data_IF_491977519450
#
_entry.id   IF_491977519450
#
_cell.length_a   1.000
_cell.length_b   1.000
_cell.length_c   1.000
_cell.angle_alpha   90.00
_cell.angle_beta   90.00
_cell.angle_gamma   90.00
#
_symmetry.space_group_name_H-M   'P 1'
#
loop_
_entity.id
_entity.type
_entity.pdbx_description
1 polymer ?
#
# COMPACT_ATOMS: atom_id res chain seq x y z
N UNK A 1 -12.43 35.32 22.09
CA UNK A 1 -12.90 34.25 22.36
C UNK A 1 -12.35 33.30 23.77
N UNK A 2 -10.99 33.36 23.44
CA UNK A 2 -10.15 32.60 24.16
C UNK A 2 -10.25 33.29 25.70
N UNK A 3 -10.31 34.52 25.91
CA UNK A 3 -10.43 35.66 26.66
C UNK A 3 -11.96 35.58 27.27
N UNK A 4 -12.89 35.35 27.07
CA UNK A 4 -14.28 34.91 27.40
C UNK A 4 -14.41 33.38 27.87
N UNK A 5 -13.79 32.75 27.45
CA UNK A 5 -13.74 30.96 27.75
C UNK A 5 -12.95 31.27 29.30
N UNK A 6 -11.75 31.81 29.72
CA UNK A 6 -11.49 31.50 30.61
C UNK A 6 -12.35 32.69 32.05
N UNK A 7 -12.90 33.78 31.17
CA UNK A 7 -13.70 33.95 32.08
C UNK A 7 -15.19 33.66 32.58
N UNK A 8 -15.33 32.55 31.89
CA UNK A 8 -16.45 31.76 31.55
C UNK A 8 -16.32 30.07 32.46
N UNK A 9 -14.92 29.97 33.14
CA UNK A 9 -15.25 29.07 33.75
C UNK A 9 -15.10 29.29 35.65
N UNK A 10 -15.27 30.82 35.68
CA UNK A 10 -15.59 31.26 37.33
C UNK A 10 -17.47 31.19 37.35
N UNK A 11 -17.57 31.05 38.49
CA UNK A 11 -19.27 31.30 37.91
C UNK A 11 -19.90 32.23 37.70
N UNK A 12 -20.70 32.10 36.87
CA UNK A 12 -21.94 33.14 36.39
C UNK A 12 -22.86 32.79 35.99
N UNK A 13 -24.23 33.65 36.35
CA UNK A 13 -25.27 33.44 36.32
C UNK A 13 -26.01 33.46 34.91
N UNK A 14 -25.15 33.37 33.90
CA UNK A 14 -25.80 33.26 32.36
C UNK A 14 -25.75 34.83 31.71
N UNK A 15 -26.55 34.54 30.99
CA UNK A 15 -26.70 35.92 29.37
C UNK A 15 -26.15 35.22 28.38
N UNK A 16 -26.23 36.69 27.63
CA UNK A 16 -26.39 36.48 26.01
C UNK A 16 -24.87 36.80 26.26
N UNK A 17 -23.85 37.24 26.55
CA UNK A 17 -22.33 37.52 26.35
C UNK A 17 -21.49 35.90 26.38
N UNK A 18 -22.06 35.21 26.97
CA UNK A 18 -21.08 33.90 27.67
C UNK A 18 -21.36 32.99 25.87
N UNK A 19 -20.34 32.10 25.95
CA UNK A 19 -20.29 30.84 24.88
C UNK A 19 -21.40 29.93 25.91
N UNK A 20 -22.25 29.18 24.60
CA UNK A 20 -23.37 28.27 25.39
C UNK A 20 -24.08 27.46 24.07
N UNK A 21 -24.85 26.52 23.62
CA UNK A 21 -25.02 25.82 22.89
C UNK A 21 -26.68 26.17 22.55
N UNK A 22 -27.01 27.15 23.63
CA UNK A 22 -29.00 27.77 23.76
C UNK A 22 -29.00 28.90 23.66
N UNK A 23 -29.87 29.41 23.39
CA UNK A 23 -30.46 31.12 23.72
C UNK A 23 -29.70 31.63 22.82
N UNK A 24 -29.74 33.16 23.04
CA UNK A 24 -29.33 34.23 22.75
C UNK A 24 -28.09 34.72 22.08
N UNK A 25 -27.12 33.72 22.83
CA UNK A 25 -25.48 34.09 22.77
C UNK A 25 -25.10 34.55 21.62
N UNK A 26 -24.55 35.56 21.28
CA UNK A 26 -23.69 34.91 19.99
C UNK A 26 -22.51 34.21 19.40
N UNK A 27 -22.32 33.31 20.88
CA UNK A 27 -21.69 32.19 20.87
C UNK A 27 -21.90 30.86 21.08
N UNK A 28 -21.90 30.17 19.90
CA UNK A 28 -22.46 28.96 20.43
C UNK A 28 -22.86 28.04 19.19
N UNK A 29 -23.76 26.40 19.38
CA UNK A 29 -24.21 25.90 18.52
C UNK A 29 -25.75 25.51 17.98
N UNK A 30 -26.51 25.78 18.98
CA UNK A 30 -27.92 25.56 19.04
C UNK A 30 -28.66 26.79 19.19
N UNK A 31 -28.18 27.56 19.92
CA UNK A 31 -28.72 29.04 20.04
C UNK A 31 -29.59 30.23 18.59
N UNK A 32 -30.19 30.86 19.17
CA UNK A 32 -31.01 31.95 18.00
C UNK A 32 -30.51 32.84 18.09
N UNK A 33 -29.64 33.27 17.16
CA UNK A 33 -28.65 34.56 16.92
C UNK A 33 -28.23 34.51 15.25
N UNK A 34 -29.33 35.50 14.76
CA UNK A 34 -28.30 35.81 13.07
C UNK A 34 -27.53 35.74 12.98
N UNK A 35 -26.35 37.01 13.88
CA UNK A 35 -25.33 37.47 13.62
C UNK A 35 -24.42 36.54 14.20
N UNK A 36 -25.19 35.33 14.74
CA UNK A 36 -24.06 34.13 15.83
C UNK A 36 -22.80 33.87 15.25
N UNK A 37 -21.89 33.59 15.66
CA UNK A 37 -20.35 32.52 15.18
C UNK A 37 -20.78 31.27 15.86
N UNK A 38 -20.86 30.47 14.87
CA UNK A 38 -20.69 28.82 15.46
C UNK A 38 -19.95 27.96 16.15
N UNK A 39 -19.86 27.95 17.47
CA UNK A 39 -18.32 27.09 17.99
C UNK A 39 -18.67 25.50 18.15
N UNK A 40 -18.05 24.71 17.13
CA UNK A 40 -18.33 23.71 17.81
C UNK A 40 -19.72 22.69 17.27
N UNK A 41 -19.34 21.38 16.71
CA UNK A 41 -21.07 20.52 16.62
C UNK A 41 -21.80 20.87 15.62
N UNK A 42 -22.69 19.89 15.05
CA UNK A 42 -23.93 20.25 14.05
C UNK A 42 -24.70 21.49 14.32
N UNK A 43 -25.02 22.07 13.52
CA UNK A 43 -26.14 23.23 13.39
C UNK A 43 -27.39 22.63 13.45
N UNK A 44 -28.04 22.82 14.36
CA UNK A 44 -29.72 23.29 14.47
C UNK A 44 -30.64 23.74 13.09
N UNK A 45 -29.94 24.60 12.92
CA UNK A 45 -30.59 25.73 12.54
C UNK A 45 -30.26 26.43 10.64
N UNK A 46 -28.73 25.56 11.38
CA UNK A 46 -28.00 26.35 9.30
C UNK A 46 -27.76 27.68 9.15
N UNK A 47 -28.25 28.76 10.20
CA UNK A 47 -28.34 30.35 10.02
C UNK A 47 -26.94 30.86 10.48
N UNK A 48 -25.95 29.88 10.67
CA UNK A 48 -24.92 31.07 11.39
C UNK A 48 -23.93 31.01 10.33
N UNK A 49 -23.51 32.62 9.99
CA UNK A 49 -22.96 33.37 9.40
C UNK A 49 -21.22 33.06 9.07
N UNK A 50 -21.15 32.82 10.60
CA UNK A 50 -19.54 32.36 10.71
C UNK A 50 -19.50 31.08 11.71
N UNK A 51 -18.67 30.30 10.74
CA UNK A 51 -17.98 29.40 11.54
C UNK A 51 -17.01 28.59 12.05
N UNK A 52 -16.46 28.75 13.24
CA UNK A 52 -15.62 28.43 13.94
C UNK A 52 -15.40 26.81 14.10
N UNK A 53 -14.68 26.34 13.36
CA UNK A 53 -13.61 24.88 13.65
C UNK A 53 -12.86 24.90 14.26
N UNK A 54 -12.75 23.70 15.25
CA UNK A 54 -11.20 23.71 16.10
C UNK A 54 -10.08 23.40 14.76
N UNK A 55 -9.49 23.68 14.05
CA UNK A 55 -8.51 23.04 12.88
C UNK A 55 -7.60 22.51 14.15
N UNK A 56 -8.13 20.96 13.86
CA UNK A 56 -7.16 19.96 14.45
C UNK A 56 -5.79 20.31 13.38
N UNK A 57 -4.72 20.71 13.58
CA UNK A 57 -3.68 20.77 12.79
C UNK A 57 -3.25 19.10 12.90
N UNK A 58 -3.34 17.95 12.71
CA UNK A 58 -2.78 16.98 12.80
C UNK A 58 -1.23 17.28 11.58
N UNK A 59 -0.63 16.62 12.48
CA UNK A 59 0.74 16.16 11.53
C UNK A 59 0.46 15.05 10.00
N UNK A 60 0.61 15.43 8.74
CA UNK A 60 0.18 14.54 7.77
C UNK A 60 0.88 13.21 8.77
N UNK A 61 -0.55 11.84 8.92
CA UNK A 61 -0.11 11.06 8.81
C UNK A 61 0.12 10.30 8.08
N UNK A 62 1.95 10.03 7.98
CA UNK A 62 2.06 8.84 6.87
C UNK A 62 1.50 7.69 6.83
N UNK A 63 1.14 7.05 8.01
CA UNK A 63 0.62 6.21 8.05
C UNK A 63 -1.16 6.35 7.66
N UNK A 64 -2.06 7.24 7.00
CA UNK A 64 -3.11 7.20 6.53
C UNK A 64 -3.20 5.71 6.02
N UNK A 65 -4.90 5.42 5.36
CA UNK A 65 -5.16 4.49 4.43
C UNK A 65 -5.18 5.65 3.42
N UNK A 66 -4.28 4.53 2.63
CA UNK A 66 -3.84 4.67 1.51
C UNK A 66 -5.35 4.46 0.46
N UNK A 67 -5.36 5.87 -0.24
CA UNK A 67 -6.66 6.15 -1.24
C UNK A 67 -5.90 5.35 -2.74
N UNK A 68 -6.95 5.13 -3.37
CA UNK A 68 -6.41 4.52 -4.73
C UNK A 68 -5.69 5.21 -5.70
N UNK A 69 -5.91 6.27 -5.78
CA UNK A 69 -4.63 7.59 -5.96
C UNK A 69 -3.12 7.63 -6.03
N UNK A 70 -3.05 7.15 -4.13
CA UNK A 70 -1.96 7.11 -3.67
C UNK A 70 -0.89 6.12 -3.95
N UNK A 71 -1.78 4.80 -4.13
CA UNK A 71 -1.18 3.51 -4.54
C UNK A 71 -0.56 3.63 -5.86
N UNK A 72 -1.44 4.37 -6.95
CA UNK A 72 -1.40 4.15 -8.26
C UNK A 72 0.15 5.21 -8.40
N UNK A 73 0.17 5.98 -7.85
CA UNK A 73 1.41 7.45 -7.66
C UNK A 73 3.02 6.44 -7.06
N UNK A 74 2.52 6.10 -6.12
CA UNK A 74 3.49 5.13 -5.41
C UNK A 74 3.77 3.64 -6.71
N UNK A 75 2.92 2.79 -7.32
CA UNK A 75 3.66 2.10 -8.11
C UNK A 75 3.93 2.64 -9.23
N UNK A 76 3.54 3.53 -9.75
CA UNK A 76 4.16 4.46 -11.04
C UNK A 76 5.58 4.57 -10.72
N UNK A 77 5.93 4.40 -10.18
CA UNK A 77 7.42 4.83 -9.14
C UNK A 77 8.38 3.42 -9.99
N UNK A 78 8.07 2.41 -9.88
CA UNK A 78 8.65 0.73 -10.34
C UNK A 78 8.48 1.21 -11.93
N UNK A 79 7.55 1.31 -12.53
CA UNK A 79 7.50 1.67 -13.70
C UNK A 79 9.04 2.58 -14.55
N UNK A 80 9.35 3.95 -13.39
CA UNK A 80 9.52 4.50 -14.05
C UNK A 80 11.27 4.54 -13.49
N UNK A 81 11.26 4.02 -12.76
CA UNK A 81 12.80 3.27 -12.63
C UNK A 81 13.12 2.00 -13.44
N UNK A 82 12.70 1.33 -13.97
CA UNK A 82 12.38 -0.10 -14.81
C UNK A 82 12.58 0.99 -16.22
N UNK A 83 12.74 2.25 -16.05
CA UNK A 83 13.41 2.76 -17.33
C UNK A 83 14.84 2.70 -17.89
N UNK A 84 15.02 2.75 -17.19
CA UNK A 84 16.85 2.53 -17.22
C UNK A 84 17.53 1.33 -17.86
N UNK A 85 17.00 0.73 -18.93
CA UNK A 85 17.50 -0.41 -19.92
C UNK A 85 18.01 0.31 -20.84
N UNK A 86 18.93 -0.46 -21.49
CA UNK A 86 19.89 -0.13 -22.63
C UNK A 86 19.11 0.50 -23.81
N UNK A 87 19.77 1.40 -24.18
CA UNK A 87 19.15 1.95 -25.20
C UNK A 87 18.91 1.30 -26.49
N UNK A 88 17.81 0.92 -26.39
CA UNK A 88 16.97 0.24 -27.88
C UNK A 88 16.35 0.58 -28.85
N UNK A 89 16.01 1.82 -28.48
CA UNK A 89 15.21 2.29 -29.67
C UNK A 89 15.67 3.55 -30.10
N UNK A 90 15.52 4.20 -31.06
CA UNK A 90 15.95 5.02 -31.80
C UNK A 90 15.66 6.80 -31.33
N UNK A 91 15.97 7.43 -30.16
CA UNK A 91 15.66 8.95 -29.74
C UNK A 91 15.49 10.00 -31.15
N UNK A 92 14.73 10.18 -32.29
CA UNK A 92 14.72 10.75 -33.43
C UNK A 92 14.64 12.10 -33.00
N UNK A 93 13.79 12.84 -31.67
CA UNK A 93 14.23 13.82 -31.42
C UNK A 93 15.40 14.43 -31.35
N UNK A 94 16.28 13.94 -30.40
CA UNK A 94 17.81 14.09 -29.82
C UNK A 94 18.38 13.79 -31.19
N UNK A 95 18.03 12.92 -31.69
CA UNK A 95 18.97 12.40 -33.24
C UNK A 95 18.92 13.98 -33.78
N UNK A 96 17.32 14.31 -34.41
CA UNK A 96 17.63 15.90 -35.26
C UNK A 96 18.20 16.77 -35.02
N UNK A 97 17.89 16.78 -33.42
CA UNK A 97 18.55 18.31 -32.55
C UNK A 97 20.40 18.34 -32.49
N UNK A 98 20.57 16.93 -32.19
CA UNK A 98 22.07 16.55 -32.28
C UNK A 98 22.87 16.80 -33.78
N UNK A 99 21.99 16.05 -34.42
CA UNK A 99 22.34 16.55 -35.97
C UNK A 99 22.79 17.69 -36.85
N UNK A 100 21.19 18.58 -36.18
CA UNK A 100 21.02 20.11 -36.50
C UNK A 100 22.36 21.18 -35.82
N UNK A 101 22.60 20.82 -34.67
CA UNK A 101 23.86 21.39 -34.23
C UNK A 101 25.34 21.20 -34.34
N UNK A 102 25.57 19.67 -34.46
CA UNK A 102 27.28 19.25 -34.74
C UNK A 102 27.39 19.38 -36.69
N UNK A 103 26.07 19.31 -37.53
CA UNK A 103 26.44 19.49 -38.80
C UNK A 103 26.65 18.15 -39.52
N UNK A 104 26.83 16.89 -38.64
CA UNK A 104 26.72 15.53 -39.06
C UNK A 104 25.63 14.49 -38.62
N UNK A 105 25.69 13.66 -38.97
CA UNK A 105 24.51 12.60 -38.48
C UNK A 105 24.83 12.04 -37.13
N UNK A 106 24.35 11.96 -36.07
CA UNK A 106 24.36 12.20 -34.54
C UNK A 106 23.48 11.49 -34.15
N UNK A 107 23.63 9.89 -34.62
CA UNK A 107 22.43 9.04 -34.21
C UNK A 107 22.12 9.09 -32.56
N UNK A 108 21.19 9.04 -31.75
CA UNK A 108 20.90 9.01 -30.49
C UNK A 108 19.75 7.82 -30.37
N UNK A 109 20.61 7.10 -29.47
CA UNK A 109 19.34 6.28 -28.77
C UNK A 109 19.25 6.29 -27.45
N UNK A 110 17.52 5.96 -27.27
CA UNK A 110 16.98 5.83 -26.33
C UNK A 110 16.52 4.50 -25.55
N UNK A 111 16.19 4.48 -24.32
CA UNK A 111 15.82 3.48 -23.60
C UNK A 111 14.00 3.06 -24.22
N UNK A 112 13.72 1.95 -24.95
CA UNK A 112 12.56 2.06 -25.16
C UNK A 112 11.38 2.29 -23.68
N UNK A 113 10.83 3.42 -24.46
CA UNK A 113 9.28 3.33 -23.11
C UNK A 113 8.33 2.41 -23.03
N UNK A 114 8.73 0.98 -23.10
CA UNK A 114 8.14 0.04 -22.60
C UNK A 114 7.79 -0.34 -21.32
N UNK A 115 6.89 -0.30 -21.07
CA UNK A 115 6.34 -0.62 -19.45
C UNK A 115 6.38 -1.99 -19.31
N UNK A 116 7.90 -2.38 -19.24
CA UNK A 116 8.41 -3.70 -19.54
C UNK A 116 8.52 -4.13 -17.78
N UNK A 117 7.93 -3.65 -16.91
CA UNK A 117 7.81 -4.01 -15.60
C UNK A 117 6.99 -5.38 -15.56
N UNK A 118 7.88 -6.49 -15.49
CA UNK A 118 6.72 -7.51 -15.08
C UNK A 118 6.53 -8.26 -13.59
N UNK A 119 5.41 -8.46 -13.34
CA UNK A 119 4.79 -8.60 -11.64
C UNK A 119 3.93 -9.52 -11.10
N UNK A 120 4.81 -10.22 -10.87
CA UNK A 120 3.73 -11.53 -9.79
C UNK A 120 3.53 -11.11 -8.45
N UNK A 121 1.98 -10.80 -8.24
CA UNK A 121 1.28 -10.60 -7.00
C UNK A 121 1.17 -11.62 -6.32
N UNK A 122 1.33 -11.99 -5.24
CA UNK A 122 0.96 -13.14 -4.22
C UNK A 122 0.18 -12.50 -3.31
N UNK A 123 -1.74 -13.03 -3.03
CA UNK A 123 -2.56 -12.28 -2.35
C UNK A 123 -2.78 -13.06 -1.34
N UNK A 124 -2.20 -13.24 -0.08
CA UNK A 124 -2.57 -13.83 1.02
C UNK A 124 -4.95 -13.49 0.89
N UNK A 125 -5.12 -14.94 1.62
CA UNK A 125 -6.89 -15.17 1.55
C UNK A 125 -7.27 -15.63 2.72
N UNK A 126 -6.13 -15.85 3.40
CA UNK A 126 -6.34 -16.14 5.35
C UNK A 126 -6.96 -15.41 6.16
N UNK A 127 -7.87 -16.24 7.02
CA UNK A 127 -9.03 -15.04 7.56
C UNK A 127 -8.57 -14.33 8.07
N UNK A 128 -7.57 -14.34 9.12
CA UNK A 128 -6.64 -12.76 9.54
C UNK A 128 -6.65 -11.63 8.43
N UNK A 129 -7.22 -11.92 7.17
CA UNK A 129 -6.93 -10.91 6.22
C UNK A 129 -7.88 -10.56 5.97
N UNK A 130 -9.36 -11.06 6.57
CA UNK A 130 -10.64 -9.95 6.68
C UNK A 130 -10.58 -8.91 6.50
N UNK A 131 -10.18 -8.08 8.07
CA UNK A 131 -10.18 -6.81 8.18
C UNK A 131 -9.46 -5.93 7.28
N UNK A 132 -8.50 -6.59 6.12
CA UNK A 132 -7.87 -5.66 5.17
C UNK A 132 -8.11 -6.06 4.09
N UNK A 133 -9.63 -6.52 3.57
CA UNK A 133 -9.97 -7.03 2.30
C UNK A 133 -9.65 -5.99 1.17
N UNK A 134 -10.55 -4.69 1.90
CA UNK A 134 -11.26 -3.49 1.19
C UNK A 134 -9.50 -2.78 0.38
N UNK A 135 -8.41 -2.76 1.63
CA UNK A 135 -7.05 -1.87 1.28
C UNK A 135 -6.34 -3.18 0.57
N UNK A 136 -6.09 -4.25 0.20
CA UNK A 136 -5.78 -5.31 -0.56
C UNK A 136 -6.74 -5.22 -1.87
N UNK A 137 -7.96 -5.09 -2.08
CA UNK A 137 -8.68 -4.69 -3.12
C UNK A 137 -8.23 -3.74 -4.07
N UNK A 138 -8.08 -2.36 -3.28
CA UNK A 138 -7.63 -1.17 -3.68
C UNK A 138 -6.11 -1.26 -4.47
N UNK A 139 -5.41 -1.82 -3.57
CA UNK A 139 -4.16 -2.35 -4.12
C UNK A 139 -4.08 -2.79 -5.55
N UNK A 140 -4.68 -3.94 -5.49
CA UNK A 140 -5.02 -4.78 -6.94
C UNK A 140 -5.60 -4.12 -7.78
N UNK A 141 -6.07 -3.51 -7.68
CA UNK A 141 -6.79 -2.09 -8.93
C UNK A 141 -6.32 -1.64 -8.95
N UNK A 142 -5.40 -0.92 -8.21
CA UNK A 142 -4.18 -0.03 -8.82
C UNK A 142 -3.43 -0.64 -9.81
N UNK A 143 -2.77 -1.97 -9.29
CA UNK A 143 -1.23 -2.73 -9.81
C UNK A 143 -2.04 -3.03 -11.17
N UNK A 144 -3.68 -3.70 -11.79
CA UNK A 144 -3.69 -4.28 -12.76
C UNK A 144 -3.49 -2.92 -13.65
N UNK A 145 -4.01 -1.69 -13.46
CA UNK A 145 -4.05 -0.20 -14.05
C UNK A 145 -2.80 0.02 -14.21
N UNK A 146 -1.44 -0.37 -13.05
CA UNK A 146 -0.35 0.28 -13.98
C UNK A 146 0.65 -0.85 -14.15
N UNK A 147 0.34 -2.13 -13.94
CA UNK A 147 1.30 -3.15 -14.46
C UNK A 147 0.85 -3.70 -15.84
N UNK A 148 0.93 -3.39 -17.21
CA UNK A 148 0.82 -4.10 -17.80
C UNK A 148 0.93 -5.65 -18.14
N UNK A 149 1.98 -6.56 -17.34
CA UNK A 149 2.54 -7.69 -17.58
C UNK A 149 2.44 -7.74 -15.72
N UNK A 150 1.19 -7.82 -15.55
CA UNK A 150 1.06 -8.28 -14.04
C UNK A 150 0.12 -9.57 -14.57
N UNK A 151 0.99 -10.77 -13.15
CA UNK A 151 0.60 -11.81 -12.92
C UNK A 151 0.27 -11.97 -11.29
N UNK A 152 -1.34 -12.80 -11.04
CA UNK A 152 -1.27 -13.20 -9.75
C UNK A 152 -1.87 -14.10 -9.00
N UNK A 153 -1.61 -14.22 -8.11
CA UNK A 153 -2.28 -15.80 -7.39
C UNK A 153 -2.72 -15.58 -5.79
N UNK A 154 -3.51 -16.12 -5.55
CA UNK A 154 -4.16 -16.34 -4.31
C UNK A 154 -3.43 -17.45 -3.66
N UNK A 155 -3.19 -17.54 -2.24
CA UNK A 155 -2.40 -18.30 -1.57
C UNK A 155 -2.84 -17.96 0.04
N UNK A 156 -2.73 -19.01 0.74
CA UNK A 156 -3.65 -19.24 2.11
C UNK A 156 -2.42 -19.42 3.27
N UNK A 157 -2.57 -18.32 4.26
CA UNK A 157 -1.63 -18.00 5.19
C UNK A 157 0.19 -18.25 4.41
N UNK A 158 0.17 -19.18 4.36
CA UNK A 158 2.16 -19.08 3.90
C UNK A 158 2.05 -19.79 2.47
N UNK A 159 2.98 -19.59 1.35
CA UNK A 159 3.25 -20.33 0.50
C UNK A 159 3.51 -21.50 0.66
N UNK A 160 3.05 -22.82 -0.41
CA UNK A 160 3.39 -23.50 -0.46
C UNK A 160 3.89 -24.41 -2.40
N UNK A 161 3.20 -25.59 -2.30
CA UNK A 161 3.18 -26.62 -3.50
C UNK A 161 2.31 -25.68 -5.08
N UNK A 162 0.94 -25.45 -4.11
CA UNK A 162 0.15 -25.11 -5.03
C UNK A 162 -0.61 -23.52 -4.81
N UNK A 163 -1.05 -22.35 -5.52
CA UNK A 163 -1.58 -21.27 -5.34
C UNK A 163 -3.14 -21.22 -6.71
N UNK A 164 -3.40 -19.99 -6.41
CA UNK A 164 -4.54 -20.09 -7.27
C UNK A 164 -5.10 -18.97 -8.15
N UNK A 165 -5.50 -18.77 -9.15
CA UNK A 165 -6.16 -18.01 -10.01
C UNK A 165 -7.05 -17.56 -9.57
N UNK A 166 -8.33 -18.29 -8.76
CA UNK A 166 -9.65 -17.68 -8.25
C UNK A 166 -9.35 -17.92 -6.50
N UNK A 167 -9.93 -17.03 -5.90
CA UNK A 167 -10.47 -16.93 -4.38
C UNK A 167 -11.21 -17.94 -4.13
N UNK A 168 -12.05 -19.24 -5.42
CA UNK A 168 -12.79 -20.14 -4.71
C UNK A 168 -11.55 -21.36 -4.57
N UNK A 169 -10.74 -21.19 -4.67
CA UNK A 169 -9.36 -22.23 -4.44
C UNK A 169 -9.76 -23.78 -4.32
N UNK A 170 -10.72 -23.97 -5.60
CA UNK A 170 -10.96 -25.26 -6.05
C UNK A 170 -9.45 -26.22 -6.36
N UNK A 171 -9.64 -27.30 -5.68
CA UNK A 171 -8.00 -28.17 -5.72
C UNK A 171 -8.16 -28.38 -7.22
N UNK A 172 -8.91 -28.80 -7.69
CA UNK A 172 -8.73 -29.01 -9.24
C UNK A 172 -8.59 -27.43 -10.30
N UNK A 173 -8.35 -26.63 -9.82
CA UNK A 173 -8.38 -25.60 -10.51
C UNK A 173 -6.29 -24.92 -9.68
N UNK A 174 -6.09 -25.85 -8.98
CA UNK A 174 -4.83 -25.32 -8.48
C UNK A 174 -3.49 -25.31 -9.32
N UNK A 175 -3.12 -24.06 -9.33
CA UNK A 175 -1.52 -23.70 -10.33
C UNK A 175 -0.43 -24.48 -9.12
N UNK A 176 0.40 -25.13 -9.87
CA UNK A 176 1.48 -25.61 -8.80
C UNK A 176 2.59 -24.64 -9.07
N UNK A 177 3.09 -24.36 -7.83
CA UNK A 177 3.76 -23.81 -7.42
C UNK A 177 5.68 -23.59 -8.40
N UNK A 178 5.87 -24.98 -8.55
CA UNK A 178 7.10 -24.74 -9.42
C UNK A 178 6.73 -24.62 -10.94
N UNK A 179 5.41 -24.70 -11.57
CA UNK A 179 5.01 -24.49 -13.10
C UNK A 179 5.47 -23.03 -13.31
N UNK A 180 4.88 -22.10 -11.83
CA UNK A 180 5.11 -20.58 -11.88
C UNK A 180 6.86 -20.03 -11.91
N UNK A 181 7.59 -21.20 -11.24
CA UNK A 181 9.20 -21.16 -11.12
C UNK A 181 10.04 -21.20 -12.79
N UNK A 182 8.88 -22.30 -13.42
CA UNK A 182 9.62 -22.27 -14.42
C UNK A 182 9.12 -21.70 -15.69
N UNK A 183 7.99 -21.04 -15.60
CA UNK A 183 7.26 -19.88 -16.33
C UNK A 183 7.69 -18.35 -17.05
N UNK A 184 7.71 -17.75 -15.48
CA UNK A 184 8.52 -16.91 -15.23
C UNK A 184 9.52 -16.06 -14.82
N UNK A 185 10.09 -15.80 -16.36
CA UNK A 185 11.99 -15.07 -15.83
C UNK A 185 12.26 -14.58 -14.02
N UNK A 186 13.26 -14.76 -14.15
CA UNK A 186 13.74 -13.91 -13.25
C UNK A 186 13.50 -12.51 -13.13
N UNK A 187 13.50 -11.96 -14.10
CA UNK A 187 13.39 -10.34 -14.24
C UNK A 187 11.93 -9.81 -13.78
N UNK A 188 11.25 -11.29 -13.22
CA UNK A 188 9.62 -10.70 -12.61
C UNK A 188 10.25 -10.06 -10.83
N UNK A 189 9.16 -8.97 -11.28
CA UNK A 189 8.95 -8.60 -9.38
C UNK A 189 8.35 -9.21 -9.17
N UNK A 190 8.60 -10.04 -7.67
CA UNK A 190 7.76 -10.74 -6.95
C UNK A 190 7.04 -9.28 -5.45
N UNK A 191 6.23 -9.32 -5.55
CA UNK A 191 5.18 -8.65 -4.23
C UNK A 191 4.18 -9.78 -3.72
N UNK A 192 4.42 -9.95 -2.49
CA UNK A 192 3.65 -10.86 -1.59
C UNK A 192 2.89 -9.93 -0.80
N UNK A 193 1.41 -10.10 -0.43
CA UNK A 193 0.50 -9.19 0.38
C UNK A 193 -0.24 -10.19 0.96
N UNK A 194 0.29 -9.72 2.32
CA UNK A 194 -0.67 -10.60 3.31
C UNK A 194 -0.15 -10.61 4.89
N UNK A 195 -1.04 -10.53 5.92
CA UNK A 195 -0.54 -9.82 7.46
C UNK A 195 0.70 -10.80 8.30
N UNK A 196 1.45 -12.30 7.52
CA UNK A 196 1.92 -12.78 7.59
C UNK A 196 2.00 -13.59 9.07
N UNK A 197 0.43 -13.43 9.62
CA UNK A 197 -0.28 -14.16 10.80
C UNK A 197 -0.45 -15.27 10.93
N UNK A 198 0.27 -16.17 11.17
CA UNK A 198 0.16 -17.85 11.07
C UNK A 198 0.63 -18.49 12.45
N UNK A 199 0.36 -19.16 12.15
CA UNK A 199 1.15 -20.76 13.28
C UNK A 199 2.42 -20.69 12.91
N UNK A 200 4.06 -20.49 13.30
CA UNK A 200 5.10 -20.92 12.96
C UNK A 200 4.59 -22.33 12.91
N UNK A 201 4.50 -23.36 13.13
CA UNK A 201 4.57 -24.60 12.63
C UNK A 201 3.86 -24.61 10.83
N UNK A 202 3.24 -23.66 10.09
CA UNK A 202 2.64 -23.77 9.21
C UNK A 202 3.78 -23.14 7.80
N UNK A 203 4.99 -22.48 8.78
CA UNK A 203 6.07 -21.74 7.81
C UNK A 203 6.89 -23.31 8.00
N UNK A 204 6.99 -23.47 9.14
CA UNK A 204 8.72 -24.68 9.53
C UNK A 204 8.43 -25.80 9.39
N UNK A 205 7.34 -26.58 9.05
CA UNK A 205 7.22 -27.94 9.08
C UNK A 205 6.39 -28.69 7.85
N UNK A 206 6.83 -29.38 7.73
CA UNK A 206 5.50 -30.29 6.46
C UNK A 206 4.19 -30.49 7.27
N UNK A 207 3.20 -30.90 6.55
CA UNK A 207 1.82 -30.63 7.30
C UNK A 207 1.73 -29.51 7.84
N UNK A 208 2.07 -28.37 7.67
CA UNK A 208 1.69 -27.50 9.16
C UNK A 208 0.88 -26.66 8.83
N UNK A 209 0.20 -26.73 7.62
CA UNK A 209 -0.78 -26.05 6.74
C UNK A 209 -2.13 -26.51 7.40
N UNK A 210 -2.90 -25.19 7.15
CA UNK A 210 -4.16 -25.86 8.18
C UNK A 210 -5.48 -26.17 7.04
N UNK A 211 -4.96 -26.07 5.38
CA UNK A 211 -6.06 -26.44 4.31
C UNK A 211 -5.53 -27.38 4.10
N UNK A 212 -4.49 -28.03 4.23
CA UNK A 212 -4.16 -29.55 3.17
C UNK A 212 -2.77 -29.98 3.72
N UNK A 213 -1.91 -30.95 3.37
CA UNK A 213 -1.09 -31.57 3.97
C UNK A 213 -0.13 -30.73 2.84
N UNK A 214 0.77 -30.12 3.41
CA UNK A 214 1.89 -30.03 2.62
C UNK A 214 3.24 -30.71 3.13
N UNK A 215 3.86 -30.90 1.68
CA UNK A 215 4.88 -32.43 1.13
C UNK A 215 6.10 -31.45 1.95
N UNK A 216 6.43 -30.24 1.97
CA UNK A 216 7.44 -29.31 1.95
C UNK A 216 6.71 -28.07 2.95
N UNK A 217 7.71 -27.81 3.70
CA UNK A 217 7.31 -26.83 5.08
C UNK A 217 7.47 -25.27 4.04
N UNK A 218 6.41 -24.64 4.58
CA UNK A 218 6.44 -23.23 3.81
C UNK A 218 7.58 -22.48 3.48
N UNK A 219 8.75 -22.38 4.46
CA UNK A 219 9.98 -21.81 4.35
C UNK A 219 10.51 -22.75 3.50
N UNK A 220 10.42 -23.56 2.97
CA UNK A 220 11.46 -23.84 1.92
C UNK A 220 10.54 -23.26 0.56
N UNK A 221 9.39 -23.07 0.53
CA UNK A 221 8.82 -22.71 -1.22
C UNK A 221 9.24 -20.72 -1.14
N UNK A 222 9.26 -20.41 0.01
CA UNK A 222 9.67 -18.70 0.04
C UNK A 222 11.10 -18.71 -0.25
N UNK A 223 11.49 -19.30 0.29
CA UNK A 223 13.50 -19.17 -0.04
C UNK A 223 13.51 -19.38 -1.37
N UNK A 224 13.16 -20.54 -1.81
CA UNK A 224 12.87 -20.86 -3.22
C UNK A 224 12.42 -19.93 -4.13
N UNK A 225 11.57 -19.15 -4.13
CA UNK A 225 11.06 -17.99 -4.84
C UNK A 225 12.00 -16.91 -4.21
N UNK A 226 12.83 -15.98 -2.97
CA UNK A 226 13.57 -15.32 -2.91
C UNK A 226 14.99 -15.71 -3.73
N UNK A 227 15.27 -16.98 -4.23
CA UNK A 227 15.90 -17.56 -4.30
C UNK A 227 16.49 -17.07 -6.11
N UNK A 228 15.17 -17.28 -6.69
CA UNK A 228 14.99 -17.45 -8.19
C UNK A 228 15.03 -15.85 -8.46
N UNK A 229 14.08 -15.22 -7.78
CA UNK A 229 13.45 -14.01 -7.65
C UNK A 229 14.42 -12.94 -6.80
N UNK A 230 15.40 -12.02 -7.08
CA UNK A 230 16.00 -11.42 -6.22
C UNK A 230 15.01 -10.73 -5.95
N UNK A 231 14.64 -9.63 -6.74
CA UNK A 231 13.83 -8.86 -6.60
C UNK A 231 12.47 -9.03 -5.92
N UNK A 232 12.10 -9.52 -4.85
CA UNK A 232 11.12 -9.71 -3.93
C UNK A 232 10.71 -8.87 -2.34
N UNK A 233 9.34 -8.51 -2.41
CA UNK A 233 9.25 -7.88 -0.99
C UNK A 233 7.69 -8.33 -0.79
N UNK A 234 7.67 -8.29 0.62
CA UNK A 234 6.32 -8.39 1.36
C UNK A 234 5.41 -7.53 2.00
N UNK A 235 4.53 -7.07 1.40
CA UNK A 235 3.59 -6.08 1.58
C UNK A 235 2.61 -6.19 2.80
N UNK A 236 3.11 -5.94 4.02
CA UNK A 236 2.08 -5.98 5.14
C UNK A 236 1.04 -5.25 5.51
N UNK A 237 -0.10 -5.14 5.48
CA UNK A 237 -1.16 -4.54 5.55
C UNK A 237 -1.39 -4.01 7.83
N UNK A 238 -0.73 -5.19 8.40
CA UNK A 238 -0.87 -4.69 9.83
C UNK A 238 0.75 -3.92 10.24
N UNK A 239 0.10 -2.97 11.00
CA UNK A 239 1.33 -1.72 11.33
C UNK A 239 2.34 -2.44 11.78
N UNK A 240 3.80 -1.91 11.52
CA UNK A 240 4.82 -2.19 11.66
C UNK A 240 4.67 -2.43 13.25
N UNK A 241 4.57 -1.82 13.98
CA UNK A 241 5.45 -1.35 15.13
C UNK A 241 4.11 -3.22 15.98
N UNK A 242 3.58 -3.92 15.65
CA UNK A 242 2.73 -5.11 15.82
C UNK A 242 3.67 -6.13 15.26
N UNK A 243 4.55 -6.14 14.67
CA UNK A 243 5.01 -7.16 13.96
C UNK A 243 5.94 -8.09 15.12
N UNK A 244 6.57 -7.02 16.07
CA UNK A 244 7.24 -7.49 17.05
C UNK A 244 6.40 -8.83 17.99
N UNK A 245 5.02 -8.49 17.63
CA UNK A 245 4.52 -9.69 18.38
C UNK A 245 4.23 -10.64 17.91
N UNK A 246 4.60 -10.97 16.51
CA UNK A 246 4.33 -12.21 16.27
C UNK A 246 5.28 -12.95 15.66
N UNK A 247 5.76 -13.95 16.11
CA UNK A 247 6.79 -14.70 15.59
C UNK A 247 6.70 -15.41 14.59
N UNK A 248 5.35 -15.35 13.50
CA UNK A 248 5.26 -15.61 12.09
C UNK A 248 5.94 -14.73 11.15
N UNK A 249 5.58 -13.32 11.57
CA UNK A 249 6.06 -12.46 11.32
C UNK A 249 7.06 -11.88 11.46
N UNK A 250 8.15 -12.07 12.42
CA UNK A 250 9.45 -12.15 11.97
C UNK A 250 10.09 -13.31 11.35
N UNK A 251 9.52 -14.74 11.31
CA UNK A 251 10.37 -16.00 9.70
C UNK A 251 9.79 -15.37 9.06
N UNK A 252 8.93 -15.07 8.65
CA UNK A 252 8.68 -14.39 7.31
C UNK A 252 9.97 -13.47 6.61
N UNK A 253 9.85 -12.24 7.38
CA UNK A 253 10.40 -11.09 7.35
C UNK A 253 12.21 -11.53 6.74
N UNK A 254 12.27 -12.48 7.78
CA UNK A 254 13.80 -13.15 7.53
C UNK A 254 13.87 -13.35 6.49
N UNK A 255 13.01 -14.66 5.95
CA UNK A 255 13.06 -15.59 4.78
C UNK A 255 13.36 -14.93 3.61
N UNK A 256 12.55 -13.50 3.41
CA UNK A 256 12.83 -12.79 2.60
C UNK A 256 13.63 -11.57 2.59
N UNK A 257 14.90 -11.74 3.53
CA UNK A 257 16.25 -11.09 3.71
C UNK A 257 15.59 -9.82 4.23
N UNK A 258 14.54 -9.51 5.03
CA UNK A 258 14.32 -8.21 5.56
C UNK A 258 13.29 -7.14 5.06
N UNK A 259 13.30 -7.79 3.29
CA UNK A 259 12.10 -6.72 2.36
C UNK A 259 10.65 -6.64 3.05
N UNK A 260 10.48 -6.82 4.07
CA UNK A 260 8.96 -6.61 4.56
C UNK A 260 8.63 -4.94 4.79
N UNK A 261 7.65 -4.38 4.25
CA UNK A 261 6.83 -3.24 4.31
C UNK A 261 5.64 -3.13 4.90
N UNK A 262 5.24 -2.07 5.39
CA UNK A 262 4.04 -1.98 5.97
C UNK A 262 2.79 -1.40 4.80
N UNK A 263 1.33 -1.68 4.42
CA UNK A 263 0.63 -1.38 3.59
C UNK A 263 0.63 0.24 3.57
N UNK A 264 1.57 1.16 3.68
CA UNK A 264 1.01 2.54 3.12
C UNK A 264 2.62 2.94 2.56
N UNK A 265 1.65 4.31 2.37
CA UNK A 265 2.40 4.95 1.24
C UNK A 265 3.49 5.08 1.41
N UNK A 266 4.46 5.38 2.51
CA UNK A 266 6.00 5.40 2.45
C UNK A 266 6.89 3.91 2.44
N UNK A 267 5.43 3.06 3.09
CA UNK A 267 6.10 1.30 2.58
C UNK A 267 6.04 0.50 1.52
N UNK A 268 4.95 1.32 0.99
CA UNK A 268 4.87 1.09 -0.94
C UNK A 268 6.21 1.63 -1.71
N UNK A 269 6.32 3.03 -1.14
CA UNK A 269 7.48 3.45 -1.84
C UNK A 269 9.05 3.19 -1.25
N UNK A 270 9.08 2.27 -0.36
CA UNK A 270 10.41 1.67 0.09
C UNK A 270 10.22 0.45 -0.54
N UNK A 271 9.22 -0.43 -0.79
CA UNK A 271 9.11 -1.45 -1.53
C UNK A 271 9.49 -1.18 -2.64
N UNK A 272 9.00 -0.46 -3.27
CA UNK A 272 9.43 -0.22 -4.83
C UNK A 272 10.64 0.38 -5.30
N UNK A 273 11.33 0.88 -4.16
CA UNK A 273 12.61 0.94 -4.21
C UNK A 273 13.33 -0.52 -3.93
N UNK A 274 13.66 -0.93 -3.72
CA UNK A 274 14.12 -2.15 -3.09
C UNK A 274 14.15 -2.92 -4.44
N UNK A 275 12.16 -3.16 -5.10
CA UNK A 275 12.22 -4.02 -6.38
C UNK A 275 12.92 -3.57 -7.66
N UNK A 276 13.77 -2.04 -7.70
CA UNK A 276 14.67 -1.52 -8.44
C UNK A 276 15.69 -1.50 -8.18
N UNK A 277 16.16 -2.24 -6.87
CA UNK A 277 17.71 -1.99 -6.46
C UNK A 277 18.29 -3.48 -7.32
N UNK A 278 19.31 -3.27 -8.06
CA UNK A 278 19.98 -3.87 -8.84
C UNK A 278 20.95 -4.92 -7.80
N UNK A 279 20.83 -6.14 -7.62
CA UNK A 279 21.56 -6.87 -6.89
C UNK A 279 22.43 -7.41 -7.98
N UNK A 280 23.50 -7.35 -7.66
CA UNK A 280 24.94 -7.87 -8.08
C UNK A 280 25.11 -9.40 -7.97
#
# INVERSE_FOLDING_TARGET
LKKRLEEQQKRHEGGNKWIGTGGTSPYGNNGYNPEGVRIGGESKHKRALKVWEKREFQNLDNTRELGTRNIKVALRRLRRFAREGNPDELDLEGTIEGTAKQGWLDIRMRAERKNAVKVLLFLDVGGSMDPFIKLVEELFSAATTEFKNLEFFYFHNCLYEGVWKDNKRRWSERTNTWDILHKYGHDYKIIFVGDAAMSPYEITHPGGSVEHFNEEAGSVWLQRIAHVYPATVWLNPVPEKQWGYSQSTKVIKELIGGNMFPLTLEGLDGAMRELTRKKH
#
